data_IF_955663030306
#
_entry.id   IF_955663030306
#
_cell.length_a   1.000
_cell.length_b   1.000
_cell.length_c   1.000
_cell.angle_alpha   90.00
_cell.angle_beta   90.00
_cell.angle_gamma   90.00
#
_symmetry.space_group_name_H-M   'P 1'
#
loop_
_entity.id
_entity.type
_entity.pdbx_description
1 polymer ?
#
# COMPACT_ATOMS: atom_id res chain seq x y z
N UNK A 1 9.90 6.74 -14.91
CA UNK A 1 10.02 6.56 -13.04
C UNK A 1 11.42 7.61 -12.43
N UNK A 2 11.51 8.17 -11.52
CA UNK A 2 11.94 9.40 -11.48
C UNK A 2 13.44 8.65 -11.17
N UNK A 3 13.29 7.20 -11.05
CA UNK A 3 14.97 6.86 -10.35
C UNK A 3 15.66 6.85 -11.50
N UNK A 4 15.40 7.20 -13.19
CA UNK A 4 16.15 8.04 -13.74
C UNK A 4 17.02 8.56 -14.05
N UNK A 5 16.36 9.49 -13.30
CA UNK A 5 17.24 10.85 -12.98
C UNK A 5 18.04 10.64 -11.84
N UNK A 6 18.19 10.01 -10.87
CA UNK A 6 18.85 9.79 -10.11
C UNK A 6 20.10 9.34 -10.75
N UNK A 7 19.66 7.88 -11.54
CA UNK A 7 20.70 7.03 -11.95
C UNK A 7 21.57 8.04 -12.96
N UNK A 8 20.73 9.16 -14.08
CA UNK A 8 21.59 9.90 -14.96
C UNK A 8 23.14 10.87 -14.37
N UNK A 9 21.94 11.37 -12.67
CA UNK A 9 22.89 12.18 -12.22
C UNK A 9 23.79 11.83 -11.74
N UNK A 10 23.61 10.12 -11.24
CA UNK A 10 24.80 9.33 -10.93
C UNK A 10 26.34 8.96 -11.73
N UNK A 11 25.59 8.99 -12.81
CA UNK A 11 26.56 8.91 -13.99
C UNK A 11 27.17 9.98 -14.15
N UNK A 12 26.74 11.04 -14.24
CA UNK A 12 27.47 12.27 -14.63
C UNK A 12 28.26 13.01 -13.37
N UNK A 13 27.59 12.88 -12.03
CA UNK A 13 28.76 12.66 -11.24
C UNK A 13 29.84 11.97 -11.03
N UNK A 14 30.05 10.55 -11.92
CA UNK A 14 31.30 9.94 -12.15
C UNK A 14 32.13 10.43 -13.09
N UNK A 15 30.85 10.47 -14.09
CA UNK A 15 32.24 11.37 -15.25
C UNK A 15 32.93 12.23 -14.82
N UNK A 16 32.41 13.67 -13.68
CA UNK A 16 32.69 14.86 -13.50
C UNK A 16 34.44 14.08 -12.58
N UNK A 17 33.87 13.70 -11.63
CA UNK A 17 35.16 13.04 -10.45
C UNK A 17 35.82 12.39 -11.43
N UNK A 18 35.99 11.55 -12.61
CA UNK A 18 36.96 11.28 -13.69
C UNK A 18 37.81 12.25 -14.65
N UNK A 19 36.45 13.15 -14.86
CA UNK A 19 37.36 14.43 -15.51
C UNK A 19 38.72 15.50 -14.92
N UNK A 20 38.21 15.61 -13.21
CA UNK A 20 38.91 16.50 -12.17
C UNK A 20 40.16 15.48 -11.91
N UNK A 21 40.02 14.02 -12.24
CA UNK A 21 41.01 13.18 -11.41
C UNK A 21 40.85 13.19 -10.18
N UNK A 22 40.15 12.72 -9.39
CA UNK A 22 39.37 13.09 -7.94
C UNK A 22 40.21 11.27 -7.24
N UNK A 23 39.68 11.65 -6.11
CA UNK A 23 40.28 10.77 -5.34
C UNK A 23 39.02 9.49 -4.89
N UNK A 24 39.69 8.29 -4.92
CA UNK A 24 38.97 6.97 -4.87
C UNK A 24 37.33 7.33 -3.65
N UNK A 25 37.60 8.20 -3.04
CA UNK A 25 37.19 8.21 -1.59
C UNK A 25 35.63 9.27 -2.08
N UNK A 26 36.13 9.77 -3.20
CA UNK A 26 34.81 10.62 -3.81
C UNK A 26 34.12 9.77 -4.32
N UNK A 27 34.23 8.99 -5.45
CA UNK A 27 33.76 7.65 -5.77
C UNK A 27 32.69 7.09 -4.90
N UNK A 28 33.63 6.47 -3.96
CA UNK A 28 32.80 5.55 -2.66
C UNK A 28 31.63 5.91 -2.00
N UNK A 29 32.06 7.47 -1.96
CA UNK A 29 30.81 8.60 -1.03
C UNK A 29 29.85 8.92 -2.09
N UNK A 30 30.35 9.26 -3.30
CA UNK A 30 28.94 8.87 -4.50
C UNK A 30 28.36 7.78 -4.27
N UNK A 31 28.63 6.77 -4.57
CA UNK A 31 28.23 5.60 -4.35
C UNK A 31 27.37 5.10 -3.50
N UNK A 32 27.61 5.29 -1.67
CA UNK A 32 27.17 5.34 -0.66
C UNK A 32 25.62 6.10 -0.99
N UNK A 33 25.77 7.21 -1.22
CA UNK A 33 24.69 8.02 -1.21
C UNK A 33 23.65 8.05 -2.21
N UNK A 34 24.27 7.58 -3.77
CA UNK A 34 23.63 6.70 -4.38
C UNK A 34 22.23 5.30 -3.99
N UNK A 35 23.58 5.04 -3.71
CA UNK A 35 22.76 3.61 -2.58
C UNK A 35 22.06 3.69 -1.57
N UNK A 36 21.50 4.89 -0.68
CA UNK A 36 21.02 5.24 -0.10
C UNK A 36 19.18 6.09 -0.48
N UNK A 37 19.40 6.90 -1.59
CA UNK A 37 18.92 7.33 -2.59
C UNK A 37 17.80 6.60 -2.84
N UNK A 38 18.31 5.16 -3.41
CA UNK A 38 18.06 4.14 -4.20
C UNK A 38 17.19 3.19 -2.80
N UNK A 39 17.95 3.12 -1.83
CA UNK A 39 17.40 2.14 -0.94
C UNK A 39 16.03 3.20 0.05
N UNK A 40 16.37 4.37 -0.10
CA UNK A 40 14.91 5.48 0.48
C UNK A 40 13.73 5.13 -0.48
N UNK A 41 13.76 5.17 -1.59
CA UNK A 41 12.85 5.05 -2.99
C UNK A 41 12.26 4.16 -3.20
N UNK A 42 13.00 2.83 -2.78
CA UNK A 42 12.35 1.38 -2.62
C UNK A 42 11.19 1.20 -1.16
N UNK A 43 12.10 1.90 -0.17
CA UNK A 43 10.87 1.42 1.47
C UNK A 43 9.81 2.85 1.24
N UNK A 44 10.10 4.17 0.24
CA UNK A 44 8.83 5.11 0.58
C UNK A 44 7.99 5.34 -0.80
N UNK A 45 6.74 4.30 -1.20
CA UNK A 45 6.00 3.87 -1.81
C UNK A 45 5.01 5.74 -2.21
N UNK A 46 5.71 6.73 -1.32
CA UNK A 46 5.02 8.45 -1.87
C UNK A 46 5.65 9.14 -2.56
N UNK A 47 7.35 8.36 -2.64
CA UNK A 47 7.84 8.95 -3.53
C UNK A 47 7.96 8.73 -5.21
N UNK A 48 6.99 7.73 -5.19
CA UNK A 48 6.98 6.83 -7.00
C UNK A 48 7.98 6.71 -7.22
N UNK A 49 8.73 6.29 -6.46
CA UNK A 49 10.46 6.07 -7.19
C UNK A 49 11.06 4.64 -8.19
N UNK A 50 10.30 3.68 -7.94
CA UNK A 50 10.24 2.54 -8.49
C UNK A 50 8.92 2.34 -9.48
N UNK A 51 8.01 2.73 -8.58
CA UNK A 51 6.39 2.95 -9.18
C UNK A 51 5.49 3.39 -9.04
N UNK A 52 5.02 4.43 -9.97
CA UNK A 52 3.92 5.26 -9.76
C UNK A 52 2.58 4.68 -9.01
N UNK A 53 2.70 5.61 -7.23
CA UNK A 53 1.46 4.73 -6.89
C UNK A 53 0.21 6.36 -6.54
N UNK A 54 -0.53 5.67 -6.62
CA UNK A 54 -1.65 6.41 -6.00
C UNK A 54 -1.70 6.80 -4.44
N UNK A 55 -1.21 7.56 -3.93
CA UNK A 55 -1.00 7.49 -2.45
C UNK A 55 -2.13 8.41 -1.79
N UNK A 56 -2.94 9.49 -2.22
CA UNK A 56 -3.64 10.76 -2.01
C UNK A 56 -4.67 10.79 -3.50
N UNK A 57 -5.92 11.04 -2.99
CA UNK A 57 -6.82 11.67 -3.72
C UNK A 57 -6.46 13.57 -3.39
N UNK A 58 -6.28 14.04 -5.31
CA UNK A 58 -6.19 15.40 -4.81
C UNK A 58 -7.96 15.89 -4.92
N UNK A 59 -8.15 16.39 -3.47
CA UNK A 59 -9.91 16.94 -3.17
C UNK A 59 -9.55 18.48 -2.31
N UNK A 60 -10.20 18.87 -2.45
CA UNK A 60 -10.29 20.22 -1.42
C UNK A 60 -12.16 19.63 -0.31
N UNK A 61 -12.15 18.74 -0.99
CA UNK A 61 -13.22 18.13 0.14
C UNK A 61 -12.65 17.47 1.45
N UNK A 62 -13.48 17.29 2.69
CA UNK A 62 -12.98 16.52 3.34
C UNK A 62 -13.21 15.31 3.32
N UNK A 63 -12.77 14.40 2.83
CA UNK A 63 -12.45 13.10 2.58
C UNK A 63 -11.52 12.09 2.54
N UNK A 64 -11.55 10.83 3.30
CA UNK A 64 -10.45 9.91 3.48
C UNK A 64 -10.48 8.55 3.02
N UNK A 65 -9.77 7.80 2.38
CA UNK A 65 -9.63 6.42 2.22
C UNK A 65 -9.67 5.42 3.69
N UNK A 66 -10.29 4.60 4.03
CA UNK A 66 -9.96 3.78 4.83
C UNK A 66 -9.38 2.63 4.16
N UNK A 67 -8.14 2.22 4.57
CA UNK A 67 -7.66 0.79 3.84
C UNK A 67 -7.21 -0.16 4.94
N UNK A 68 -7.60 -1.66 4.43
CA UNK A 68 -6.72 -2.25 5.05
C UNK A 68 -6.25 -3.63 4.89
N UNK A 69 -4.97 -3.73 5.06
CA UNK A 69 -4.40 -5.36 4.01
C UNK A 69 -4.09 -6.30 5.29
N UNK A 70 -3.54 -7.39 4.53
CA UNK A 70 -3.16 -8.58 5.10
C UNK A 70 -4.64 -9.76 5.22
N UNK A 71 -6.12 -9.33 5.34
CA UNK A 71 -7.31 -9.79 5.28
C UNK A 71 -7.57 -10.78 3.76
N UNK A 72 -8.70 -11.15 3.77
CA UNK A 72 -9.61 -11.99 5.37
C UNK A 72 -9.29 -12.36 6.46
N UNK A 73 -9.29 -12.25 7.38
CA UNK A 73 -9.18 -12.93 8.62
C UNK A 73 -10.40 -13.16 9.59
N UNK A 74 -10.34 -14.28 10.92
CA UNK A 74 -10.96 -14.25 11.65
C UNK A 74 -11.67 -12.69 12.42
N UNK A 75 -10.92 -11.82 12.26
CA UNK A 75 -11.29 -10.51 13.12
C UNK A 75 -11.80 -9.53 11.95
N UNK A 76 -11.41 -10.14 10.87
CA UNK A 76 -12.29 -8.87 9.09
C UNK A 76 -14.09 -8.87 9.97
N UNK A 77 -14.64 -9.72 10.34
CA UNK A 77 -16.15 -9.93 10.06
C UNK A 77 -16.33 -8.72 11.12
N UNK A 78 -15.46 -8.30 12.33
CA UNK A 78 -15.72 -7.89 13.20
C UNK A 78 -15.76 -6.24 12.74
N UNK A 79 -14.60 -5.73 11.56
CA UNK A 79 -14.44 -4.54 10.76
C UNK A 79 -15.48 -4.34 9.99
N UNK A 80 -16.43 -5.29 9.08
CA UNK A 80 -17.38 -5.11 8.31
C UNK A 80 -18.33 -4.76 9.15
N UNK A 81 -18.86 -5.37 10.22
CA UNK A 81 -20.11 -4.97 11.24
C UNK A 81 -19.63 -3.23 11.47
N UNK A 82 -18.35 -3.13 11.83
CA UNK A 82 -18.38 -1.42 12.39
C UNK A 82 -18.56 -0.94 11.25
N UNK A 83 -17.99 -0.67 10.31
CA UNK A 83 -18.33 -0.05 8.77
C UNK A 83 -19.50 0.16 8.27
N UNK A 84 -20.21 -1.14 8.91
CA UNK A 84 -22.08 -1.48 7.78
C UNK A 84 -22.67 -0.28 9.15
N UNK A 85 -22.39 -0.54 10.12
CA UNK A 85 -22.99 0.36 11.34
C UNK A 85 -22.91 1.61 11.05
N UNK A 86 -21.84 2.24 10.61
CA UNK A 86 -21.14 3.50 10.12
C UNK A 86 -21.54 3.98 8.71
N UNK A 87 -22.24 2.82 8.14
CA UNK A 87 -22.44 3.17 6.55
C UNK A 87 -21.47 3.59 5.65
N UNK A 88 -19.81 3.24 6.29
CA UNK A 88 -18.76 3.40 5.15
C UNK A 88 -18.31 2.14 4.27
N UNK A 89 -17.97 3.05 3.16
CA UNK A 89 -17.33 1.56 2.75
C UNK A 89 -15.89 2.46 2.48
N UNK A 90 -15.08 0.78 2.92
CA UNK A 90 -13.38 0.91 2.78
C UNK A 90 -12.57 -0.01 1.24
N UNK A 91 -11.37 -0.15 1.34
CA UNK A 91 -10.87 -0.72 0.00
C UNK A 91 -9.88 -1.74 1.33
N UNK A 92 -10.12 -3.01 0.81
CA UNK A 92 -9.21 -4.43 1.46
C UNK A 92 -8.56 -4.37 -0.03
N UNK A 93 -7.32 -4.88 0.65
CA UNK A 93 -6.10 -5.32 -0.31
C UNK A 93 -5.57 -7.03 0.72
N UNK A 94 -6.52 -7.87 -0.34
CA UNK A 94 -6.89 -9.33 0.18
C UNK A 94 -5.54 -10.18 0.21
N UNK A 95 -4.87 -10.88 0.40
CA UNK A 95 -3.97 -11.95 0.56
C UNK A 95 -4.77 -13.28 -0.31
N UNK A 96 -4.30 -13.50 -1.37
CA UNK A 96 -4.43 -14.89 -1.80
C UNK A 96 -4.99 -15.89 -1.31
N UNK A 97 -4.19 -15.95 -0.12
CA UNK A 97 -4.29 -17.10 0.39
C UNK A 97 -5.13 -17.10 1.83
N UNK A 98 -5.88 -15.89 2.05
CA UNK A 98 -6.50 -15.74 3.00
C UNK A 98 -7.77 -15.54 2.36
N UNK A 99 -8.24 -15.58 1.12
CA UNK A 99 -9.44 -15.34 0.36
C UNK A 99 -9.52 -17.00 0.40
N UNK A 100 -8.94 -18.13 -0.27
CA UNK A 100 -9.44 -18.99 -0.16
C UNK A 100 -9.49 -20.02 1.17
N UNK A 101 -8.90 -19.33 2.14
CA UNK A 101 -9.26 -19.60 3.58
C UNK A 101 -10.71 -19.43 4.28
N UNK A 102 -11.28 -18.04 4.16
CA UNK A 102 -11.90 -17.05 4.25
C UNK A 102 -12.86 -16.21 3.47
N UNK A 103 -13.30 -17.34 2.51
CA UNK A 103 -14.71 -16.95 0.99
C UNK A 103 -15.39 -16.36 1.72
N UNK A 104 -16.33 -16.82 2.49
CA UNK A 104 -17.87 -16.15 3.37
C UNK A 104 -17.37 -14.71 3.74
N UNK A 105 -16.33 -14.32 4.49
CA UNK A 105 -16.15 -13.38 4.71
C UNK A 105 -15.61 -12.55 3.46
N UNK A 106 -15.00 -13.05 2.28
CA UNK A 106 -14.57 -12.17 1.38
C UNK A 106 -15.66 -11.70 0.28
N UNK A 107 -17.15 -12.73 0.03
CA UNK A 107 -18.08 -12.57 -0.32
C UNK A 107 -18.90 -11.52 0.22
N UNK A 108 -18.83 -11.53 1.76
CA UNK A 108 -19.37 -10.51 2.28
C UNK A 108 -19.37 -9.02 2.14
N UNK A 109 -17.56 -8.43 2.26
CA UNK A 109 -16.94 -7.82 1.80
C UNK A 109 -17.53 -7.14 0.30
N UNK A 110 -17.72 -7.61 -0.52
CA UNK A 110 -18.10 -7.64 -1.92
C UNK A 110 -19.35 -7.42 -1.84
N UNK A 111 -20.01 -8.06 -0.99
CA UNK A 111 -21.70 -7.53 -1.31
C UNK A 111 -22.37 -6.63 -0.09
N UNK A 112 -21.39 -6.22 0.84
CA UNK A 112 -21.80 -4.78 1.51
C UNK A 112 -20.80 -4.01 0.62
N UNK A 113 -20.25 -3.87 -0.49
CA UNK A 113 -19.92 -2.75 -1.62
C UNK A 113 -18.99 -2.07 -1.13
N UNK A 114 -17.42 -3.03 -0.63
CA UNK A 114 -16.53 -2.54 -0.23
C UNK A 114 -15.73 -2.85 -1.67
N UNK A 115 -14.27 -2.17 -1.82
CA UNK A 115 -13.32 -1.99 -2.89
C UNK A 115 -12.54 -3.13 -2.37
N UNK A 116 -12.26 -3.89 -3.52
CA UNK A 116 -11.47 -4.98 -3.76
C UNK A 116 -9.87 -4.87 -4.45
N UNK A 117 -8.72 -4.68 -3.78
CA UNK A 117 -7.32 -4.64 -4.41
C UNK A 117 -6.36 -6.21 -3.89
N UNK A 118 -5.63 -6.37 -5.08
CA UNK A 118 -4.97 -7.09 -4.22
C UNK A 118 -3.58 -7.65 -3.91
N UNK A 119 -3.45 -8.19 -3.10
CA UNK A 119 -2.02 -7.85 -1.88
C UNK A 119 -1.56 -9.12 -2.17
N UNK A 120 -1.19 -10.01 -3.58
CA UNK A 120 -0.63 -10.91 -3.85
C UNK A 120 -0.62 -11.99 -3.18
N UNK A 121 -0.89 -13.59 -3.66
CA UNK A 121 -0.98 -14.77 -3.15
C UNK A 121 -0.95 -15.03 -1.70
N UNK A 122 0.82 -14.95 -1.56
CA UNK A 122 1.50 -15.43 -0.66
C UNK A 122 1.56 -14.62 0.44
N UNK A 123 2.13 -13.33 0.22
CA UNK A 123 2.77 -12.41 1.51
C UNK A 123 3.64 -12.77 1.86
N UNK A 124 4.77 -13.34 1.12
CA UNK A 124 6.42 -13.94 1.80
C UNK A 124 6.76 -13.37 2.14
N UNK A 125 7.66 -12.91 3.38
CA UNK A 125 8.75 -12.07 3.47
C UNK A 125 10.29 -12.46 2.19
N UNK A 126 9.95 -12.67 1.20
CA UNK A 126 10.46 -12.80 0.03
C UNK A 126 9.96 -11.78 -1.51
N UNK A 127 9.28 -11.57 -0.81
CA UNK A 127 8.43 -11.09 -1.98
C UNK A 127 9.48 -9.24 -2.46
N UNK A 128 10.02 -8.79 -1.80
CA UNK A 128 10.79 -7.58 -2.30
C UNK A 128 12.66 -8.50 -3.27
N UNK A 129 12.70 -9.89 -3.11
CA UNK A 129 13.66 -10.33 -3.39
C UNK A 129 13.08 -11.56 -4.84
N UNK A 130 11.55 -11.38 -4.98
CA UNK A 130 10.98 -12.25 -6.19
C UNK A 130 11.54 -11.80 -7.51
N UNK A 131 12.30 -12.64 -8.19
CA UNK A 131 11.86 -12.10 -10.16
C UNK A 131 10.77 -11.53 -10.79
N UNK A 132 11.03 -10.63 -11.46
CA UNK A 132 9.73 -10.01 -12.44
C UNK A 132 8.77 -11.27 -12.65
N UNK A 133 9.43 -12.76 -13.38
CA UNK A 133 8.23 -13.63 -13.56
C UNK A 133 7.71 -14.52 -12.06
N UNK A 134 8.25 -14.42 -11.16
CA UNK A 134 7.46 -14.76 -10.04
C UNK A 134 6.39 -13.76 -8.99
N UNK A 135 6.49 -12.78 -9.51
CA UNK A 135 6.07 -11.69 -9.09
C UNK A 135 5.01 -11.73 -9.80
N UNK A 136 4.95 -11.97 -10.86
CA UNK A 136 3.74 -11.98 -12.20
C UNK A 136 2.60 -12.99 -11.41
N UNK A 137 3.41 -14.47 -11.28
CA UNK A 137 3.09 -15.28 -10.55
C UNK A 137 1.73 -15.22 -9.17
N UNK A 138 2.90 -14.52 -8.42
CA UNK A 138 1.71 -14.08 -6.75
C UNK A 138 0.61 -13.50 -7.60
N UNK A 139 1.13 -12.28 -8.26
CA UNK A 139 -0.09 -11.45 -8.40
C UNK A 139 -1.50 -12.29 -9.20
N UNK A 140 -1.08 -13.06 -10.12
CA UNK A 140 -2.02 -13.58 -11.41
C UNK A 140 -2.86 -14.39 -10.36
N UNK A 141 -2.19 -15.63 -9.38
CA UNK A 141 -2.55 -16.40 -8.27
C UNK A 141 -3.83 -15.79 -7.55
N UNK A 142 -3.50 -14.64 -7.21
CA UNK A 142 -4.18 -13.76 -6.05
C UNK A 142 -5.46 -13.40 -7.26
N UNK A 143 -5.00 -12.81 -8.12
CA UNK A 143 -6.66 -12.51 -9.03
C UNK A 143 -7.13 -13.36 -8.99
N UNK A 144 -6.81 -14.96 -9.62
CA UNK A 144 -7.23 -16.23 -9.72
C UNK A 144 -8.47 -16.41 -8.48
N UNK A 145 -7.82 -16.39 -7.54
CA UNK A 145 -8.61 -16.16 -6.30
C UNK A 145 -9.86 -15.51 -6.31
N UNK A 146 -9.37 -14.67 -6.03
CA UNK A 146 -10.70 -13.14 -6.48
C UNK A 146 -11.73 -13.16 -7.32
N UNK A 147 -11.36 -13.98 -8.51
CA UNK A 147 -12.46 -14.03 -9.28
C UNK A 147 -12.95 -14.97 -9.14
N UNK A 148 -12.83 -16.83 -8.49
CA UNK A 148 -12.82 -17.51 -8.05
C UNK A 148 -13.37 -17.79 -6.84
N UNK A 149 -13.57 -16.86 -6.01
CA UNK A 149 -14.01 -16.68 -4.77
C UNK A 149 -15.11 -15.57 -4.75
N UNK A 150 -14.98 -14.41 -5.44
CA UNK A 150 -15.36 -12.96 -5.84
C UNK A 150 -16.86 -12.87 -6.84
N UNK A 151 -16.38 -13.55 -7.55
CA UNK A 151 -16.69 -13.09 -9.28
C UNK A 151 -16.85 -11.91 -9.50
N UNK A 152 -15.17 -10.74 -9.17
CA UNK A 152 -15.04 -9.85 -9.87
C UNK A 152 -13.59 -9.97 -10.27
N UNK A 153 -13.16 -8.89 -10.89
CA UNK A 153 -11.76 -8.42 -10.85
C UNK A 153 -10.90 -7.39 -10.68
N UNK A 154 -10.51 -7.25 -10.42
CA UNK A 154 -9.34 -5.88 -9.55
C UNK A 154 -8.43 -5.07 -10.77
N UNK A 155 -8.05 -4.09 -10.68
CA UNK A 155 -7.14 -3.70 -11.05
C UNK A 155 -5.70 -3.38 -9.85
N UNK A 156 -7.00 -2.85 -8.93
CA UNK A 156 -6.28 -2.27 -7.86
C UNK A 156 -5.09 -3.28 -7.51
N UNK A 157 -4.04 -2.60 -6.96
CA UNK A 157 -2.51 -3.12 -6.56
C UNK A 157 -2.03 -2.74 -5.20
N UNK A 158 -1.77 -3.87 -4.25
CA UNK A 158 -0.84 -2.68 -2.97
C UNK A 158 0.47 -4.09 -2.96
N UNK A 159 1.35 -2.92 -3.18
CA UNK A 159 2.78 -4.31 -2.66
C UNK A 159 2.46 -4.77 -1.30
N UNK A 160 3.35 -5.63 -1.42
CA UNK A 160 3.47 -6.15 0.50
C UNK A 160 4.55 -5.59 1.15
N UNK A 161 4.75 -4.98 2.43
CA UNK A 161 5.10 -4.09 3.34
C UNK A 161 5.62 -2.94 2.45
N UNK A 162 5.19 -2.37 1.49
CA UNK A 162 4.65 -1.23 0.69
C UNK A 162 6.60 -1.05 -0.28
N UNK A 163 7.27 -2.05 -0.66
CA UNK A 163 8.36 -2.12 -1.26
C UNK A 163 8.61 -2.21 -2.25
N UNK A 164 8.89 -1.78 -3.13
CA UNK A 164 8.58 -1.13 -4.81
C UNK A 164 10.64 -1.31 -5.30
N UNK A 165 10.60 -2.01 -6.61
CA UNK A 165 11.89 -1.95 -6.74
C UNK A 165 11.79 -2.69 -8.37
N UNK A 166 12.85 -2.82 -9.60
CA UNK A 166 12.70 -2.82 -10.82
C UNK A 166 11.73 -4.19 -11.21
N UNK A 167 11.70 -4.99 -10.47
CA UNK A 167 11.05 -6.32 -10.93
C UNK A 167 9.52 -6.28 -10.35
N UNK A 168 9.23 -5.95 -9.28
CA UNK A 168 7.98 -5.57 -8.84
C UNK A 168 7.42 -4.42 -9.91
N UNK A 169 8.08 -3.35 -10.67
CA UNK A 169 7.63 -2.61 -11.24
C UNK A 169 7.13 -2.72 -12.66
N UNK A 170 8.09 -3.66 -13.01
CA UNK A 170 7.75 -4.65 -14.50
C UNK A 170 6.89 -5.57 -14.53
N UNK A 171 6.58 -6.47 -13.00
CA UNK A 171 5.29 -7.15 -12.67
C UNK A 171 4.08 -6.47 -13.05
N UNK A 172 4.23 -5.39 -12.22
CA UNK A 172 2.80 -4.30 -12.10
C UNK A 172 1.66 -4.07 -13.03
N UNK A 173 3.21 -3.89 -14.49
CA UNK A 173 2.84 -3.20 -15.77
C UNK A 173 2.65 -4.50 -16.66
N UNK A 174 2.86 -5.47 -15.97
CA UNK A 174 2.84 -6.90 -17.09
C UNK A 174 1.17 -7.17 -16.95
N UNK A 175 0.92 -6.61 -15.70
CA UNK A 175 -0.32 -7.80 -15.09
C UNK A 175 -0.99 -6.47 -14.99
N UNK A 176 -0.91 -5.17 -15.63
CA UNK A 176 -1.81 -4.33 -15.87
C UNK A 176 -2.57 -3.50 -14.59
N UNK A 177 -2.10 -3.62 -13.77
CA UNK A 177 -2.39 -3.27 -12.32
C UNK A 177 -1.83 -1.53 -12.13
N UNK A 178 -2.70 -0.80 -11.00
CA UNK A 178 -2.73 0.36 -10.62
C UNK A 178 -2.41 -0.34 -9.01
N UNK A 179 -1.18 0.50 -9.26
CA UNK A 179 -0.67 0.37 -7.45
C UNK A 179 -0.94 1.46 -6.93
N UNK A 180 -1.88 0.89 -5.77
CA UNK A 180 -2.08 2.00 -4.56
C UNK A 180 -0.90 1.78 -3.63
N UNK A 181 -0.93 3.30 -3.40
CA UNK A 181 0.40 3.18 -2.00
C UNK A 181 -1.13 4.34 -0.84
N UNK A 182 -0.26 4.67 0.30
CA UNK A 182 -0.98 5.52 1.35
C UNK A 182 -0.21 6.84 1.69
N UNK A 183 -0.49 7.65 2.01
CA UNK A 183 0.22 8.77 2.72
C UNK A 183 -0.03 8.93 4.10
N UNK A 184 -0.71 8.16 4.77
CA UNK A 184 -0.79 7.84 6.32
C UNK A 184 -0.56 6.49 6.45
N UNK A 185 0.28 6.13 7.58
CA UNK A 185 0.87 4.93 8.04
C UNK A 185 0.64 4.94 9.41
N UNK A 186 -0.67 3.99 9.67
CA UNK A 186 -0.64 3.83 11.36
C UNK A 186 0.18 3.01 11.86
N UNK A 187 1.14 1.97 11.73
CA UNK A 187 2.09 1.18 11.79
C UNK A 187 1.42 0.43 12.94
N UNK A 188 0.22 -0.25 12.90
CA UNK A 188 -0.60 -1.08 13.71
C UNK A 188 -0.42 -1.98 14.08
N UNK A 189 0.56 -2.89 13.22
CA UNK A 189 1.25 -4.27 13.26
C UNK A 189 2.59 -4.16 13.91
N UNK A 190 3.02 -2.90 14.42
CA UNK A 190 4.25 -2.67 15.62
C UNK A 190 3.99 -2.29 16.10
N UNK A 191 3.24 -1.26 16.50
CA UNK A 191 3.26 -0.48 17.53
C UNK A 191 1.89 -1.22 18.49
N UNK A 192 2.36 -1.36 19.81
CA UNK A 192 1.12 -1.98 20.65
C UNK A 192 0.35 -1.01 21.45
N UNK A 193 0.43 0.30 21.31
CA UNK A 193 -0.31 1.39 21.78
C UNK A 193 -1.09 1.86 21.11
N UNK A 194 -2.35 1.76 21.16
CA UNK A 194 -3.69 2.50 20.50
C UNK A 194 -3.54 3.30 20.19
N UNK A 195 -3.68 4.34 21.10
CA UNK A 195 -3.47 6.10 21.58
C UNK A 195 -2.76 6.67 20.48
N UNK A 196 -1.57 5.73 20.44
CA UNK A 196 -0.10 6.28 19.58
C UNK A 196 -0.31 5.85 18.25
N UNK A 197 -0.96 4.74 18.21
CA UNK A 197 -1.48 4.48 16.48
C UNK A 197 -2.40 5.38 16.28
N UNK A 198 -3.30 5.55 16.63
CA UNK A 198 -4.68 6.90 16.55
C UNK A 198 -3.84 8.21 16.23
N UNK A 199 -2.96 8.90 17.30
CA UNK A 199 -2.16 10.04 17.13
C UNK A 199 -1.44 10.18 15.75
N UNK A 200 -0.93 9.25 15.82
CA UNK A 200 -0.19 8.98 14.14
C UNK A 200 -1.14 8.91 12.73
N UNK A 201 -2.47 8.34 12.98
CA UNK A 201 -3.22 8.48 12.16
C UNK A 201 -3.34 9.80 11.91
N UNK A 202 -4.11 10.47 12.61
CA UNK A 202 -5.32 11.74 13.10
C UNK A 202 -3.72 13.08 12.57
N UNK A 203 -2.55 12.92 13.60
CA UNK A 203 -1.61 14.12 12.90
C UNK A 203 -1.78 14.29 11.94
N UNK A 204 -1.09 13.42 10.94
CA UNK A 204 -0.82 13.47 9.53
C UNK A 204 -1.87 13.15 8.46
N UNK A 205 -3.12 13.14 9.55
CA UNK A 205 -4.48 13.37 8.27
C UNK A 205 -4.93 14.59 7.37
N UNK A 206 -4.86 14.54 6.07
CA UNK A 206 -5.27 15.63 5.16
C UNK A 206 -6.73 14.48 4.10
N UNK A 207 -7.35 16.32 3.88
CA UNK A 207 -7.70 16.11 2.78
C UNK A 207 -7.70 15.42 1.73
N UNK A 208 -8.14 14.28 1.09
CA UNK A 208 -7.73 13.00 0.21
C UNK A 208 -6.93 12.07 1.04
N UNK A 209 -5.99 11.63 2.10
CA UNK A 209 -5.67 11.08 2.61
C UNK A 209 -5.90 9.34 2.38
N UNK A 210 -5.17 8.70 2.02
CA UNK A 210 -5.24 7.04 2.14
C UNK A 210 -4.69 6.78 3.57
N UNK A 211 -5.19 6.27 4.38
CA UNK A 211 -5.02 5.19 5.10
C UNK A 211 -5.14 4.26 5.35
N UNK A 212 -3.49 3.37 5.39
CA UNK A 212 -2.85 2.23 5.68
C UNK A 212 -3.23 1.62 7.56
N UNK A 213 -4.11 0.68 7.77
CA UNK A 213 -4.42 -0.52 8.42
C UNK A 213 -4.70 -1.65 8.14
N UNK A 214 -4.62 -2.24 9.00
CA UNK A 214 -4.84 -4.03 8.79
C UNK A 214 -5.83 -4.34 9.76
N UNK A 215 -6.77 -5.46 8.95
CA UNK A 215 -8.03 -5.90 9.43
C UNK A 215 -7.67 -7.37 10.36
N UNK A 216 -6.49 -7.30 11.05
CA UNK A 216 -6.14 -8.73 11.02
C UNK A 216 -6.08 -8.80 13.26
N UNK A 217 -6.44 -7.78 13.97
CA UNK A 217 -6.35 -8.13 15.33
C UNK A 217 -7.41 -7.10 15.91
N UNK A 218 -7.16 -7.55 17.12
CA UNK A 218 -8.47 -6.12 17.56
C UNK A 218 -8.05 -5.04 18.04
N UNK A 219 -6.64 -5.11 18.48
CA UNK A 219 -5.81 -3.40 18.55
C UNK A 219 -6.12 -2.51 16.97
N UNK A 220 -6.02 -3.01 16.05
CA UNK A 220 -6.95 -2.04 14.97
C UNK A 220 -7.76 -1.71 14.96
N UNK A 221 -8.97 -2.64 15.56
CA UNK A 221 -10.28 -2.58 15.93
C UNK A 221 -10.63 -1.20 16.44
N UNK A 222 -10.25 -1.71 17.92
CA UNK A 222 -10.07 -0.25 19.00
C UNK A 222 -9.74 0.72 18.20
N UNK A 223 -8.35 0.88 17.07
CA UNK A 223 -8.21 1.97 16.72
C UNK A 223 -8.98 2.75 15.68
N UNK A 224 -9.58 1.58 15.10
CA UNK A 224 -10.47 2.30 14.02
C UNK A 224 -11.94 2.91 14.77
N UNK A 225 -12.51 2.29 15.55
CA UNK A 225 -13.48 2.79 16.45
C UNK A 225 -13.62 4.38 16.51
N UNK A 226 -12.47 4.72 17.51
CA UNK A 226 -11.86 6.06 18.13
C UNK A 226 -11.78 6.81 16.55
N UNK A 227 -11.18 6.16 15.45
CA UNK A 227 -11.04 6.93 14.06
C UNK A 227 -12.20 7.16 13.75
N UNK A 228 -13.30 6.80 13.68
CA UNK A 228 -14.60 6.50 12.99
C UNK A 228 -14.93 7.76 13.62
N UNK A 229 -14.96 7.69 15.00
CA UNK A 229 -15.31 8.98 15.72
C UNK A 229 -14.86 10.08 15.75
N UNK A 230 -13.36 9.95 15.74
CA UNK A 230 -12.38 11.39 15.13
C UNK A 230 -13.00 11.93 13.79
N UNK A 231 -13.15 11.26 12.87
CA UNK A 231 -13.52 11.27 11.20
C UNK A 231 -14.49 12.16 11.32
N UNK A 232 -15.92 11.76 12.15
CA UNK A 232 -17.30 11.92 12.30
C UNK A 232 -16.86 13.73 12.90
N UNK A 233 -16.51 13.62 13.82
CA UNK A 233 -16.02 15.07 14.46
C UNK A 233 -15.28 16.60 13.89
N UNK A 234 -14.85 15.99 12.80
CA UNK A 234 -14.16 16.85 12.38
C UNK A 234 -14.35 16.93 10.70
N UNK A 235 -15.90 15.75 10.35
CA UNK A 235 -16.51 15.63 9.34
C UNK A 235 -16.06 15.91 8.10
N UNK A 236 -15.44 14.42 8.36
CA UNK A 236 -14.82 14.23 7.20
C UNK A 236 -15.42 12.91 6.75
N UNK A 237 -15.43 12.78 5.55
CA UNK A 237 -16.48 11.65 4.56
C UNK A 237 -15.27 10.31 4.29
N UNK A 238 -15.78 9.39 3.69
CA UNK A 238 -15.36 8.36 3.31
C UNK A 238 -14.93 8.17 1.96
N UNK A 239 -14.10 7.54 1.15
CA UNK A 239 -14.23 7.17 -0.55
C UNK A 239 -13.55 5.98 0.02
N UNK A 240 -13.97 5.10 -1.44
CA UNK A 240 -12.79 3.44 -1.97
C UNK A 240 -11.78 4.13 -2.73
N UNK A 241 -10.63 3.61 -2.82
CA UNK A 241 -9.51 4.14 -3.60
C UNK A 241 -9.54 3.85 -4.86
N UNK A 242 -10.61 2.57 -5.98
CA UNK A 242 -11.34 2.75 -7.22
C UNK A 242 -11.77 3.84 -7.75
N UNK A 243 -12.63 4.75 -6.84
CA UNK A 243 -13.21 6.11 -7.02
C UNK A 243 -12.74 7.01 -7.40
N UNK A 244 -11.43 7.02 -7.89
CA UNK A 244 -10.52 8.07 -8.46
C UNK A 244 -10.84 8.33 -9.97
N UNK A 245 -11.96 9.40 -10.17
CA UNK A 245 -12.43 9.85 -11.78
C UNK A 245 -11.23 10.74 -12.10
#
# INVERSE_FOLDING_TARGET
MKHYLFIVLYLFLNLLIYAFHSTIWVYIFCFIMFSAVVIWGSFDITLGYFVNSITHKRTKIKEVALTFDDGPTEFTPKFLDLLKENNIKATFFCIGKQIEKHPETFRRMIEEGHSIGNHTYSHSNKIGFLSTLKMIEEIEKCDKAISEFGNLTTDLYRPPFGVTNPNIAKAIKSTKKNNIGWNVRSLDTVIADEKKILRRVTKDLKKGSIILLHDTSEKTYNVLVELLLFLEREKYSTFTVDSFD
#
